data_IF_864987858449
#
_entry.id   IF_864987858449
#
_cell.length_a   1.000
_cell.length_b   1.000
_cell.length_c   1.000
_cell.angle_alpha   90.00
_cell.angle_beta   90.00
_cell.angle_gamma   90.00
#
_symmetry.space_group_name_H-M   'P 1'
#
loop_
_entity.id
_entity.type
_entity.pdbx_description
1 polymer ?
#
# COMPACT_ATOMS: atom_id res chain seq x y z
N UNK A 1 29.97 19.58 55.12
CA UNK A 1 29.41 19.23 53.83
C UNK A 1 29.05 17.52 53.89
N UNK A 2 27.81 17.56 53.57
CA UNK A 2 27.20 16.00 53.48
C UNK A 2 27.18 15.56 52.11
N UNK A 3 27.64 14.66 51.89
CA UNK A 3 27.11 13.51 50.99
C UNK A 3 25.99 13.72 50.18
N UNK A 4 25.35 13.86 48.88
CA UNK A 4 24.56 13.91 48.72
C UNK A 4 24.59 12.21 48.11
N UNK A 5 23.71 11.47 48.86
CA UNK A 5 23.06 10.27 48.64
C UNK A 5 22.45 10.17 47.10
N UNK A 6 22.72 10.28 45.53
CA UNK A 6 22.12 10.07 44.49
C UNK A 6 21.31 8.38 44.76
N UNK A 7 20.21 8.28 45.08
CA UNK A 7 19.47 7.21 45.26
C UNK A 7 20.00 6.05 44.17
N UNK A 8 19.94 4.81 44.53
CA UNK A 8 20.04 3.79 42.78
C UNK A 8 18.43 3.71 42.24
N UNK A 9 17.54 4.58 42.69
CA UNK A 9 16.26 5.13 42.94
C UNK A 9 16.27 6.04 41.26
N UNK A 10 16.96 7.16 41.36
CA UNK A 10 17.11 7.90 40.59
C UNK A 10 17.98 7.25 38.88
N UNK A 11 19.03 6.47 39.21
CA UNK A 11 19.55 6.23 38.67
C UNK A 11 18.56 4.96 37.48
N UNK A 12 17.56 4.37 38.28
CA UNK A 12 17.00 3.34 37.66
C UNK A 12 16.21 4.18 36.73
N UNK A 13 15.14 5.34 37.53
CA UNK A 13 14.25 6.11 37.29
C UNK A 13 14.50 6.77 35.67
N UNK A 14 15.92 7.59 35.66
CA UNK A 14 16.25 7.61 34.51
C UNK A 14 16.18 6.90 33.24
N UNK A 15 17.17 5.58 33.85
CA UNK A 15 17.08 4.31 32.79
C UNK A 15 15.65 3.72 32.07
N UNK A 16 15.01 3.50 32.98
CA UNK A 16 13.37 3.37 32.79
C UNK A 16 12.59 4.65 31.85
N UNK A 17 13.36 5.58 31.96
CA UNK A 17 12.54 6.82 31.31
C UNK A 17 13.11 7.00 30.11
N UNK A 18 14.58 7.02 29.75
CA UNK A 18 15.08 6.47 28.59
C UNK A 18 15.11 5.60 28.09
N UNK A 19 14.76 4.43 28.60
CA UNK A 19 14.22 3.16 27.73
C UNK A 19 12.84 3.36 27.27
N UNK A 20 11.86 4.34 28.36
CA UNK A 20 10.68 4.40 27.70
C UNK A 20 10.71 4.91 26.61
N UNK A 21 11.62 6.16 26.18
CA UNK A 21 11.86 7.40 25.38
C UNK A 21 12.54 6.18 23.99
N UNK A 22 12.97 5.46 24.43
CA UNK A 22 13.78 4.61 22.75
C UNK A 22 12.14 3.55 22.57
N UNK A 23 11.53 3.29 23.55
CA UNK A 23 10.41 2.50 22.92
C UNK A 23 8.91 3.41 22.53
N UNK A 24 8.77 4.76 22.76
CA UNK A 24 8.23 5.73 22.47
C UNK A 24 9.12 6.08 20.95
N UNK A 25 10.16 5.78 19.97
CA UNK A 25 10.55 6.10 18.73
C UNK A 25 10.11 4.58 18.41
N UNK A 26 9.12 4.32 18.29
CA UNK A 26 8.48 3.13 17.38
C UNK A 26 8.96 3.16 16.32
N UNK A 27 9.86 1.81 16.06
CA UNK A 27 10.62 1.49 14.97
C UNK A 27 9.97 1.36 13.68
N UNK A 28 9.25 2.09 13.30
CA UNK A 28 8.60 2.19 11.93
C UNK A 28 8.61 0.96 11.09
N UNK A 29 10.17 1.40 11.02
CA UNK A 29 11.02 -0.20 10.60
C UNK A 29 11.00 -1.32 10.61
N UNK A 30 10.34 -1.37 11.61
CA UNK A 30 9.48 -2.67 11.81
C UNK A 30 8.44 -3.25 11.10
N UNK A 31 7.47 -2.19 10.38
CA UNK A 31 6.54 -2.38 9.43
C UNK A 31 6.97 -2.89 7.88
N UNK A 32 8.17 -2.84 7.61
CA UNK A 32 8.88 -3.07 6.24
C UNK A 32 10.26 -4.39 6.06
N UNK A 33 9.63 -4.70 5.48
CA UNK A 33 10.33 -6.49 4.97
C UNK A 33 11.11 -6.14 3.78
N UNK A 34 12.07 -5.34 3.63
CA UNK A 34 12.69 -5.19 2.13
C UNK A 34 14.07 -6.61 1.72
N UNK A 35 13.53 -6.73 -0.07
CA UNK A 35 14.47 -7.63 0.14
C UNK A 35 15.55 -7.20 -1.01
N UNK A 36 16.76 -6.81 -0.61
CA UNK A 36 17.38 -6.32 -1.91
C UNK A 36 17.96 -6.72 -3.10
N UNK A 37 18.38 -5.82 -4.14
CA UNK A 37 18.74 -6.49 -4.86
C UNK A 37 17.34 -6.42 -6.05
N UNK A 38 17.64 -7.45 -7.18
CA UNK A 38 17.05 -7.12 -8.57
C UNK A 38 16.83 -8.79 -9.27
N UNK A 39 16.13 -9.56 -8.19
CA UNK A 39 16.22 -11.26 -8.74
C UNK A 39 15.78 -11.77 -10.69
N UNK A 40 15.25 -10.65 -11.19
CA UNK A 40 14.75 -10.34 -12.44
C UNK A 40 14.05 -9.08 -12.65
N UNK A 41 14.40 -9.05 -14.31
CA UNK A 41 13.86 -7.47 -15.09
C UNK A 41 12.51 -8.04 -15.76
N UNK A 42 11.78 -6.71 -16.02
CA UNK A 42 10.47 -7.26 -16.95
C UNK A 42 10.86 -7.48 -17.85
N UNK A 43 12.40 -7.98 -18.86
CA UNK A 43 12.46 -8.60 -19.85
C UNK A 43 12.34 -10.07 -19.93
N UNK A 44 12.23 -10.80 -18.70
CA UNK A 44 11.71 -12.68 -18.53
C UNK A 44 10.31 -12.37 -18.56
N UNK A 45 9.54 -11.77 -18.34
CA UNK A 45 8.17 -11.46 -18.52
C UNK A 45 7.75 -11.00 -20.50
N UNK A 46 8.88 -10.79 -20.91
CA UNK A 46 8.84 -10.26 -22.75
C UNK A 46 8.11 -8.41 -22.66
N UNK A 47 8.52 -7.88 -21.43
CA UNK A 47 8.07 -6.69 -21.73
C UNK A 47 8.85 -5.52 -21.81
N UNK A 48 8.48 -5.03 -22.96
CA UNK A 48 9.30 -3.43 -22.76
C UNK A 48 9.32 -2.77 -21.62
N UNK A 49 10.48 -2.51 -21.52
CA UNK A 49 10.50 -1.62 -19.98
C UNK A 49 12.12 -0.71 -20.00
N UNK A 50 12.16 0.48 -18.94
CA UNK A 50 13.32 1.10 -18.60
C UNK A 50 13.32 1.46 -17.73
N UNK A 51 14.40 1.06 -16.50
CA UNK A 51 14.94 1.62 -15.45
C UNK A 51 14.75 3.25 -15.48
N UNK A 52 14.32 4.22 -14.14
CA UNK A 52 13.93 4.89 -13.89
C UNK A 52 14.49 4.80 -13.10
N UNK A 53 15.11 6.43 -12.15
CA UNK A 53 16.06 6.71 -11.01
C UNK A 53 14.79 8.14 -10.84
N UNK A 54 14.25 7.88 -9.44
CA UNK A 54 13.84 9.43 -8.86
C UNK A 54 14.54 9.54 -8.07
N UNK A 55 14.65 10.74 -7.63
CA UNK A 55 14.97 11.53 -6.25
C UNK A 55 14.28 12.30 -5.43
N UNK A 56 13.93 11.21 -4.29
CA UNK A 56 13.15 12.28 -3.03
C UNK A 56 13.82 13.83 -2.85
N UNK A 57 13.00 14.38 -2.27
CA UNK A 57 13.09 15.61 -1.13
C UNK A 57 14.60 15.77 -0.33
N UNK A 58 14.30 14.71 0.36
CA UNK A 58 15.61 14.49 1.39
C UNK A 58 16.75 13.83 0.52
N UNK A 59 17.32 13.78 -0.67
CA UNK A 59 18.26 13.58 -1.82
C UNK A 59 18.61 11.97 -1.62
N UNK A 60 17.59 11.16 -1.42
CA UNK A 60 17.57 9.70 -1.59
C UNK A 60 17.17 9.45 -2.98
N UNK A 61 17.88 8.33 -3.26
CA UNK A 61 17.73 7.77 -4.97
C UNK A 61 16.96 6.53 -4.96
N UNK A 62 16.17 6.64 -5.55
CA UNK A 62 15.00 5.54 -5.69
C UNK A 62 15.12 4.91 -7.29
N UNK A 63 15.43 3.51 -7.52
CA UNK A 63 14.69 2.24 -8.86
C UNK A 63 13.31 2.45 -8.85
N UNK A 64 13.32 2.37 -10.03
CA UNK A 64 12.01 2.14 -10.71
C UNK A 64 11.97 1.48 -11.66
N UNK A 65 11.12 0.85 -12.08
CA UNK A 65 10.45 0.64 -13.61
C UNK A 65 9.49 1.37 -14.82
N UNK A 66 9.54 1.87 -15.68
CA UNK A 66 8.84 2.37 -16.48
C UNK A 66 8.64 1.24 -17.48
N UNK A 67 7.40 0.56 -17.66
CA UNK A 67 6.62 0.22 -18.30
C UNK A 67 5.87 0.70 -19.76
N UNK A 68 6.07 1.02 -21.04
CA UNK A 68 5.31 1.22 -21.77
C UNK A 68 4.41 0.85 -21.97
N UNK A 69 2.89 1.15 -22.64
CA UNK A 69 1.93 0.72 -23.43
C UNK A 69 2.88 -0.16 -24.74
N UNK A 70 2.31 -1.39 -24.61
CA UNK A 70 2.60 -2.20 -26.24
C UNK A 70 2.26 -1.35 -27.02
N UNK A 71 3.73 -1.98 -28.21
CA UNK A 71 3.81 -1.19 -29.83
C UNK A 71 2.33 -1.14 -30.22
N UNK A 72 2.15 -0.47 -31.04
CA UNK A 72 0.59 -0.39 -31.59
C UNK A 72 -0.59 -0.75 -31.26
N UNK A 73 -0.71 -0.64 -29.27
CA UNK A 73 -1.48 -0.15 -28.62
C UNK A 73 -1.94 1.32 -28.67
N UNK A 74 -2.93 2.19 -28.80
CA UNK A 74 -3.34 2.87 -28.11
C UNK A 74 -3.15 3.33 -26.34
N UNK A 75 -2.39 4.35 -26.24
CA UNK A 75 -2.13 4.79 -24.35
C UNK A 75 -3.69 4.93 -23.79
N UNK A 76 -4.26 4.22 -23.50
CA UNK A 76 -5.42 4.27 -22.66
C UNK A 76 -5.12 5.84 -21.38
N UNK A 77 -4.28 4.97 -21.18
CA UNK A 77 -3.70 6.23 -19.18
C UNK A 77 -2.28 5.14 -18.86
N UNK A 78 -2.02 5.84 -17.57
CA UNK A 78 -0.74 5.56 -16.91
C UNK A 78 -1.35 5.29 -15.35
N UNK A 79 -0.76 4.25 -14.86
CA UNK A 79 -0.83 3.23 -13.69
C UNK A 79 0.42 3.96 -12.70
N UNK A 80 0.13 4.38 -11.67
CA UNK A 80 1.21 3.98 -10.67
C UNK A 80 0.85 3.32 -9.77
N UNK A 81 1.88 1.85 -9.86
CA UNK A 81 1.90 0.69 -8.97
C UNK A 81 3.05 0.73 -7.86
N UNK A 82 2.36 1.10 -6.59
CA UNK A 82 2.99 1.41 -5.27
C UNK A 82 2.91 -0.49 -4.73
N UNK A 83 3.71 -0.93 -4.59
CA UNK A 83 3.64 -2.58 -4.26
C UNK A 83 3.59 -2.63 -2.52
N UNK A 84 3.06 -4.14 -2.36
CA UNK A 84 3.48 -4.58 -1.23
C UNK A 84 4.84 -4.99 0.18
N UNK A 85 4.58 -5.11 1.18
CA UNK A 85 5.88 -4.74 1.94
C UNK A 85 6.42 -6.57 1.50
N UNK A 86 6.48 -7.65 1.49
CA UNK A 86 7.91 -8.06 1.48
C UNK A 86 8.38 -8.00 0.35
N UNK A 87 9.85 -8.12 -0.02
CA UNK A 87 10.53 -8.35 -1.06
C UNK A 87 10.99 -7.18 -1.91
N UNK A 88 9.99 -6.47 -3.24
CA UNK A 88 10.76 -5.66 -3.88
C UNK A 88 9.89 -5.52 -5.14
N UNK A 89 9.86 -4.43 -6.05
CA UNK A 89 9.34 -4.40 -7.50
C UNK A 89 9.14 -5.51 -7.96
N UNK A 90 9.99 -6.47 -8.37
CA UNK A 90 10.01 -7.45 -9.05
C UNK A 90 9.07 -8.77 -8.86
N UNK A 91 9.24 -8.84 -7.28
CA UNK A 91 7.97 -9.85 -6.69
C UNK A 91 6.77 -9.32 -7.21
N UNK A 92 6.39 -8.13 -6.75
CA UNK A 92 5.14 -7.52 -7.56
C UNK A 92 4.60 -7.30 -8.56
N UNK A 93 5.56 -7.55 -9.85
CA UNK A 93 5.44 -6.97 -10.98
C UNK A 93 3.97 -7.61 -11.35
N UNK A 94 3.55 -9.10 -10.89
CA UNK A 94 2.18 -9.76 -11.22
C UNK A 94 1.34 -8.94 -11.04
N UNK A 95 1.08 -7.65 -10.06
CA UNK A 95 0.01 -7.19 -10.00
C UNK A 95 -0.34 -6.19 -11.19
N UNK A 96 0.76 -5.90 -12.13
CA UNK A 96 0.64 -4.80 -13.46
C UNK A 96 1.09 -5.23 -14.59
N UNK A 97 1.96 -6.66 -14.97
CA UNK A 97 2.69 -7.13 -15.98
C UNK A 97 1.63 -7.07 -17.03
N UNK A 98 0.66 -6.89 -16.50
CA UNK A 98 -0.67 -7.33 -18.22
C UNK A 98 -1.22 -5.74 -18.79
N UNK A 99 -0.85 -4.96 -18.29
CA UNK A 99 -1.50 -3.45 -18.11
C UNK A 99 -0.70 -3.15 -19.36
N UNK A 100 0.33 -3.53 -19.26
CA UNK A 100 1.04 -2.93 -21.12
C UNK A 100 -0.11 -2.98 -22.39
N UNK A 101 -0.06 -4.56 -22.44
CA UNK A 101 -0.84 -4.83 -23.41
C UNK A 101 -2.23 -4.78 -23.52
N UNK A 102 -2.99 -3.93 -22.17
CA UNK A 102 -4.34 -3.32 -22.56
C UNK A 102 -4.04 -2.12 -22.91
N UNK A 103 -2.96 -1.14 -22.96
CA UNK A 103 -2.93 0.03 -23.19
C UNK A 103 -2.77 1.05 -22.12
N UNK A 104 -2.35 0.50 -21.02
CA UNK A 104 -1.90 1.51 -19.56
C UNK A 104 -0.26 1.36 -19.94
N UNK A 105 0.05 2.37 -19.58
CA UNK A 105 1.38 2.96 -19.21
C UNK A 105 1.91 1.94 -17.54
N UNK A 106 2.91 1.99 -17.38
CA UNK A 106 3.27 1.44 -15.76
C UNK A 106 4.44 1.82 -15.10
N UNK A 107 4.67 2.92 -14.14
CA UNK A 107 5.35 3.55 -13.56
C UNK A 107 5.10 2.30 -11.89
N UNK A 108 6.05 1.58 -11.65
CA UNK A 108 6.66 0.79 -10.42
C UNK A 108 8.08 1.81 -9.69
N UNK A 109 7.63 1.56 -8.57
CA UNK A 109 9.06 1.87 -8.17
C UNK A 109 9.20 1.48 -6.29
N UNK A 110 10.37 0.79 -6.39
CA UNK A 110 11.04 0.48 -5.45
C UNK A 110 11.28 1.47 -3.95
N UNK A 111 10.64 1.49 -3.12
CA UNK A 111 10.76 2.60 -1.99
C UNK A 111 11.85 2.23 -1.42
N UNK A 112 12.37 3.20 -0.59
CA UNK A 112 13.95 3.33 0.20
C UNK A 112 14.09 2.11 0.86
N UNK A 113 15.45 1.59 0.53
CA UNK A 113 15.66 0.27 1.29
C UNK A 113 14.96 -0.77 0.86
N UNK A 114 14.21 -0.97 -0.17
CA UNK A 114 14.00 -2.35 -1.45
C UNK A 114 14.89 -1.77 -2.54
N UNK A 115 14.95 -3.20 -3.14
CA UNK A 115 15.48 -3.45 -4.49
C UNK A 115 16.81 -3.06 -4.96
N UNK A 116 17.03 -1.78 -5.50
CA UNK A 116 18.05 -0.94 -5.54
C UNK A 116 17.94 0.32 -5.14
N UNK A 117 16.96 0.68 -4.74
CA UNK A 117 16.86 1.66 -3.89
C UNK A 117 17.42 2.10 -2.80
N UNK A 118 18.30 3.31 -2.31
CA UNK A 118 18.87 3.88 -1.29
C UNK A 118 18.24 4.24 -0.49
N UNK A 119 18.95 4.54 0.67
CA UNK A 119 18.35 4.74 2.23
C UNK A 119 17.55 3.21 3.07
N UNK A 120 17.16 3.50 4.20
CA UNK A 120 15.95 2.99 4.89
C UNK A 120 14.53 2.92 4.75
N UNK A 121 13.68 1.89 4.54
CA UNK A 121 12.31 2.08 4.60
C UNK A 121 11.71 2.98 6.46
N UNK A 122 11.05 3.81 6.77
CA UNK A 122 10.70 4.26 7.79
C UNK A 122 9.18 4.73 7.58
N UNK A 123 8.31 4.64 8.54
CA UNK A 123 7.15 6.52 8.49
C UNK A 123 8.04 7.23 9.26
N UNK A 124 7.99 8.59 8.86
CA UNK A 124 7.24 8.96 7.52
C UNK A 124 8.00 9.44 6.28
N UNK A 125 8.90 8.95 6.15
CA UNK A 125 9.91 9.31 5.25
C UNK A 125 9.80 8.89 3.68
N UNK A 126 9.07 7.23 3.68
CA UNK A 126 8.50 6.62 2.36
C UNK A 126 7.29 7.62 1.80
N UNK A 127 7.07 8.39 2.42
CA UNK A 127 5.79 9.15 1.66
C UNK A 127 6.63 10.39 0.75
N UNK A 128 7.92 10.30 1.18
CA UNK A 128 8.79 11.32 0.08
C UNK A 128 9.00 10.70 -0.94
N UNK A 129 9.34 9.12 -0.51
CA UNK A 129 9.45 8.21 -2.04
C UNK A 129 7.83 8.22 -3.32
N UNK A 130 6.54 8.34 -2.13
CA UNK A 130 5.68 8.30 -3.13
C UNK A 130 5.74 10.13 -3.99
N UNK A 131 5.83 10.69 -3.11
CA UNK A 131 5.66 12.26 -3.95
C UNK A 131 7.14 12.61 -5.05
N UNK A 132 7.92 11.61 -4.45
CA UNK A 132 9.07 11.63 -5.82
C UNK A 132 8.49 11.13 -7.02
N UNK A 133 7.30 9.95 -6.63
CA UNK A 133 7.03 9.17 -8.19
C UNK A 133 6.10 10.10 -8.67
N UNK A 134 5.04 10.85 -8.09
CA UNK A 134 4.23 12.16 -8.61
C UNK A 134 4.92 12.92 -9.22
N UNK A 135 5.84 13.51 -8.79
CA UNK A 135 6.96 14.77 -9.07
C UNK A 135 7.72 13.80 -10.85
N UNK A 136 7.88 12.52 -10.38
CA UNK A 136 8.51 11.80 -11.68
C UNK A 136 7.74 12.23 -12.86
N UNK A 137 6.01 11.57 -12.64
CA UNK A 137 4.95 11.54 -13.65
C UNK A 137 4.32 12.59 -14.02
N UNK A 138 4.63 14.17 -13.21
CA UNK A 138 4.18 15.49 -13.95
C UNK A 138 5.64 15.79 -14.81
N UNK A 139 6.77 15.43 -14.55
CA UNK A 139 7.77 15.57 -15.35
C UNK A 139 7.86 14.80 -17.18
N UNK A 140 7.15 13.39 -16.91
CA UNK A 140 7.33 12.47 -18.22
C UNK A 140 6.31 13.01 -19.12
N UNK A 141 6.86 13.33 -20.25
CA UNK A 141 5.61 13.84 -21.41
C UNK A 141 4.75 12.51 -21.85
N UNK A 142 5.37 11.34 -21.49
CA UNK A 142 4.17 10.15 -22.17
C UNK A 142 3.29 10.53 -21.20
N UNK A 143 2.70 10.72 -20.26
CA UNK A 143 1.62 10.68 -19.18
C UNK A 143 0.91 11.76 -19.33
N UNK A 144 1.71 12.81 -19.69
CA UNK A 144 0.89 14.36 -20.45
C UNK A 144 -0.80 14.06 -21.26
N UNK A 145 -1.49 14.37 -20.32
CA UNK A 145 -2.61 14.31 -21.37
C UNK A 145 -3.74 13.18 -20.96
N UNK A 146 -3.05 12.33 -20.30
CA UNK A 146 -3.53 10.78 -20.30
C UNK A 146 -4.31 11.22 -18.44
N UNK A 147 -5.25 9.45 -18.30
CA UNK A 147 -6.00 9.28 -17.11
C UNK A 147 -4.60 9.06 -16.50
N UNK A 148 -4.25 9.10 -15.34
CA UNK A 148 -3.48 8.97 -14.33
C UNK A 148 -4.11 7.80 -13.39
N UNK A 149 -3.74 6.37 -12.82
CA UNK A 149 -4.68 5.68 -12.18
C UNK A 149 -3.86 5.04 -10.98
N UNK A 150 -4.03 5.15 -9.67
CA UNK A 150 -3.15 4.43 -8.80
C UNK A 150 -3.83 2.98 -8.40
N UNK A 151 -2.68 2.32 -8.46
CA UNK A 151 -2.54 0.92 -7.74
C UNK A 151 -2.03 0.39 -6.79
N UNK A 152 -2.44 0.42 -5.69
CA UNK A 152 -2.10 -0.03 -4.11
C UNK A 152 -2.70 -1.33 -3.57
N UNK A 153 -1.08 -2.07 -3.42
CA UNK A 153 -1.35 -3.43 -3.19
C UNK A 153 -0.77 -3.50 -1.39
N UNK A 154 -1.55 -3.94 -0.21
CA UNK A 154 -1.06 -4.25 0.69
C UNK A 154 -0.68 -2.81 0.96
N UNK A 155 0.50 -2.52 1.61
CA UNK A 155 0.94 -2.04 2.31
C UNK A 155 1.33 -0.57 1.76
N UNK A 156 1.71 -0.63 0.00
CA UNK A 156 1.75 0.35 -0.65
C UNK A 156 -0.25 1.10 -0.75
N UNK A 157 -0.73 0.69 -0.85
CA UNK A 157 -1.78 0.90 -0.56
C UNK A 157 -2.75 1.85 0.30
N UNK A 158 -2.40 1.06 1.61
CA UNK A 158 -2.31 1.75 2.72
C UNK A 158 -1.18 2.91 3.06
N UNK A 159 -0.16 2.78 2.44
CA UNK A 159 0.85 4.46 2.49
C UNK A 159 -0.48 5.08 1.71
N UNK A 160 -0.26 4.94 0.69
CA UNK A 160 -1.30 5.86 -0.55
C UNK A 160 -2.48 6.70 -0.07
N UNK A 161 -2.99 5.36 0.17
CA UNK A 161 -4.40 6.29 1.18
C UNK A 161 -4.00 7.73 2.16
N UNK A 162 -3.06 6.87 2.99
CA UNK A 162 -2.17 8.13 3.90
C UNK A 162 -2.16 9.34 3.39
N UNK A 163 -1.44 9.11 2.37
CA UNK A 163 -0.43 10.04 1.32
C UNK A 163 -1.42 10.96 0.86
N UNK A 164 -2.20 10.43 0.27
CA UNK A 164 -3.52 11.09 -0.54
C UNK A 164 -4.57 12.13 0.22
N UNK A 165 -4.84 11.35 1.20
CA UNK A 165 -5.60 12.15 2.70
C UNK A 165 -4.75 13.20 2.42
N UNK A 166 -3.56 13.41 3.00
CA UNK A 166 -2.50 14.70 3.39
C UNK A 166 -2.48 15.53 2.30
N UNK A 167 -2.60 15.45 0.96
CA UNK A 167 -2.10 15.83 -0.48
C UNK A 167 -3.52 16.01 -1.59
N UNK A 168 -5.00 16.49 -0.89
CA UNK A 168 -5.32 16.95 -2.20
C UNK A 168 -5.50 17.16 -3.65
N UNK A 169 -4.40 17.96 -3.54
CA UNK A 169 -4.25 18.36 -4.86
C UNK A 169 -3.35 17.10 -5.87
N UNK A 170 -2.93 16.66 -5.02
CA UNK A 170 -1.99 15.04 -5.94
C UNK A 170 -3.38 14.29 -5.84
N UNK A 171 -3.97 14.08 -5.12
CA UNK A 171 -5.15 13.24 -5.10
C UNK A 171 -6.50 13.56 -6.58
N UNK A 172 -6.15 14.98 -6.69
CA UNK A 172 -7.15 15.12 -7.38
C UNK A 172 -6.96 14.94 -9.14
N UNK A 173 -5.25 14.60 -9.16
CA UNK A 173 -5.03 14.17 -10.36
C UNK A 173 -5.57 12.82 -11.11
N UNK A 174 -5.71 12.16 -9.90
CA UNK A 174 -5.99 10.33 -10.43
C UNK A 174 -7.61 10.32 -10.72
N UNK A 175 -7.60 9.79 -12.23
CA UNK A 175 -9.11 9.16 -12.62
C UNK A 175 -10.16 8.32 -11.61
N UNK A 176 -8.87 7.42 -11.20
CA UNK A 176 -9.36 6.10 -10.49
C UNK A 176 -8.11 6.08 -9.61
N UNK A 177 -8.62 4.77 -8.09
CA UNK A 177 -8.31 4.54 -7.11
C UNK A 177 -8.38 2.89 -7.05
N UNK A 178 -6.96 2.36 -7.44
CA UNK A 178 -7.81 0.78 -7.27
C UNK A 178 -7.09 -0.01 -6.13
N UNK A 179 -7.27 -0.36 -4.82
CA UNK A 179 -6.83 -0.82 -4.01
C UNK A 179 -6.95 -2.48 -3.81
N UNK A 180 -5.84 -3.52 -3.53
CA UNK A 180 -5.70 -4.68 -3.59
C UNK A 180 -5.33 -5.20 -2.44
N UNK A 181 -5.58 -6.01 -1.66
CA UNK A 181 -5.61 -6.48 -0.37
C UNK A 181 -4.88 -5.82 0.48
N UNK A 182 -5.71 -4.25 0.79
CA UNK A 182 -5.12 -3.35 1.82
C UNK A 182 -5.41 -3.11 3.58
N UNK A 183 -4.50 -3.48 4.32
CA UNK A 183 -4.73 -3.57 5.80
C UNK A 183 -5.00 -2.16 6.21
N UNK A 184 -6.28 -1.98 6.90
CA UNK A 184 -6.95 -1.10 7.36
C UNK A 184 -6.18 -0.72 8.81
N UNK A 185 -5.41 -1.25 9.28
CA UNK A 185 -4.82 -1.00 10.71
C UNK A 185 -3.57 -1.54 10.72
N UNK A 186 -2.41 -1.07 11.08
CA UNK A 186 -0.72 -1.85 10.59
C UNK A 186 -1.43 -2.51 11.97
N UNK A 187 -1.48 -2.03 13.03
CA UNK A 187 -1.60 -2.60 14.60
C UNK A 187 -2.16 -4.12 14.35
N UNK A 188 -3.57 -3.61 13.70
CA UNK A 188 -4.73 -4.61 13.79
C UNK A 188 -3.80 -5.80 12.78
N UNK A 189 -3.32 -5.95 11.96
CA UNK A 189 -2.66 -6.97 10.94
C UNK A 189 -1.63 -7.75 11.89
N UNK A 190 -0.50 -6.63 12.80
CA UNK A 190 0.30 -7.14 13.74
C UNK A 190 0.22 -8.04 14.40
N UNK A 191 -1.28 -7.81 15.37
CA UNK A 191 -1.60 -8.55 16.19
C UNK A 191 -2.87 -9.45 15.57
N UNK A 192 -3.08 -9.82 14.55
CA UNK A 192 -3.44 -11.14 14.10
C UNK A 192 -2.28 -11.80 13.32
N UNK A 193 -1.18 -11.51 12.86
CA UNK A 193 -0.18 -11.95 12.91
C UNK A 193 0.50 -13.25 13.95
N UNK A 194 0.68 -11.78 15.24
CA UNK A 194 0.81 -12.25 16.54
C UNK A 194 -0.03 -13.44 16.76
N UNK A 195 -1.16 -13.20 16.79
CA UNK A 195 -2.49 -14.49 17.28
C UNK A 195 -2.32 -15.88 16.31
N UNK A 196 -1.52 -16.13 15.28
CA UNK A 196 -1.19 -16.93 14.85
C UNK A 196 -0.38 -18.40 15.32
N UNK A 197 0.63 -17.75 15.67
CA UNK A 197 1.39 -18.85 16.52
C UNK A 197 0.98 -18.89 18.37
N UNK A 198 1.02 -20.19 18.67
CA UNK A 198 1.22 -20.50 20.05
C UNK A 198 2.02 -19.68 20.92
N UNK A 199 3.20 -19.64 20.36
CA UNK A 199 4.59 -18.90 21.21
C UNK A 199 3.98 -17.68 21.65
N UNK A 200 3.38 -16.48 20.25
CA UNK A 200 3.21 -15.58 20.50
C UNK A 200 1.81 -14.84 20.95
N UNK A 201 0.79 -16.06 20.86
CA UNK A 201 -0.46 -15.64 21.45
C UNK A 201 -0.56 -14.56 22.35
N UNK A 202 -0.04 -15.30 23.37
CA UNK A 202 -0.58 -14.32 24.47
C UNK A 202 0.01 -12.96 24.57
N UNK A 203 0.57 -12.51 24.14
CA UNK A 203 2.04 -11.59 23.92
C UNK A 203 1.15 -10.60 23.10
N UNK A 204 0.09 -10.96 21.95
CA UNK A 204 -0.22 -10.56 20.73
C UNK A 204 -0.92 -9.12 21.36
N UNK A 205 -1.66 -8.69 22.39
CA UNK A 205 -2.02 -7.29 22.43
C UNK A 205 -1.08 -6.48 22.66
N UNK A 206 -0.10 -6.67 23.76
CA UNK A 206 1.09 -5.68 24.56
C UNK A 206 2.23 -5.62 23.00
N UNK A 207 2.31 -6.54 22.34
CA UNK A 207 3.62 -6.68 21.09
C UNK A 207 2.88 -5.92 20.09
N UNK A 208 1.41 -5.56 19.73
CA UNK A 208 1.14 -4.85 18.89
C UNK A 208 1.09 -3.53 19.17
N UNK A 209 1.18 -3.28 20.04
CA UNK A 209 1.23 -1.64 20.49
C UNK A 209 2.58 -0.81 19.99
N UNK A 210 3.25 -1.82 19.64
CA UNK A 210 4.79 -1.61 19.88
C UNK A 210 4.56 -0.92 17.95
N UNK A 211 3.31 -1.42 17.41
CA UNK A 211 3.52 -1.47 15.57
C UNK A 211 2.43 0.07 15.85
N UNK A 212 3.45 1.22 15.03
CA UNK A 212 3.02 2.37 14.65
C UNK A 212 1.40 2.27 14.13
N UNK A 213 0.80 3.00 14.36
CA UNK A 213 -1.02 2.61 13.77
C UNK A 213 -1.40 4.19 13.46
N UNK A 214 -0.59 5.33 13.53
CA UNK A 214 -1.36 6.70 13.14
C UNK A 214 -1.23 6.96 11.83
N UNK A 215 -0.71 6.25 11.23
CA UNK A 215 -0.48 6.33 9.65
C UNK A 215 -1.33 5.47 8.94
N UNK A 216 -2.40 4.41 9.41
CA UNK A 216 -2.97 3.81 8.90
C UNK A 216 -4.24 4.25 8.18
N UNK A 217 -4.39 3.26 7.28
CA UNK A 217 -5.55 3.69 6.12
C UNK A 217 -6.82 4.06 6.63
N UNK A 218 -7.07 3.32 7.98
CA UNK A 218 -9.02 3.30 8.42
C UNK A 218 -9.26 5.17 8.97
N UNK A 219 -7.94 5.69 9.16
CA UNK A 219 -7.28 7.02 9.56
C UNK A 219 -7.74 7.76 8.92
N UNK A 220 -7.30 7.55 7.52
CA UNK A 220 -7.27 8.40 6.35
C UNK A 220 -8.53 8.44 5.41
N UNK A 221 -8.47 7.09 5.07
CA UNK A 221 -9.77 6.87 3.98
C UNK A 221 -10.93 7.39 4.01
N UNK A 222 -11.69 7.87 4.92
CA UNK A 222 -12.96 9.55 4.89
C UNK A 222 -12.20 10.68 4.39
N UNK A 223 -11.05 11.03 4.20
CA UNK A 223 -11.05 12.29 3.64
C UNK A 223 -10.88 11.85 2.10
N UNK A 224 -10.88 10.71 1.43
CA UNK A 224 -10.51 10.36 -0.03
C UNK A 224 -12.40 10.37 -0.46
N UNK A 225 -12.86 11.94 -0.97
CA UNK A 225 -14.26 11.55 -1.26
C UNK A 225 -14.23 11.53 -2.90
N UNK A 226 -12.77 11.81 -3.47
CA UNK A 226 -13.39 11.96 -4.88
C UNK A 226 -11.45 11.15 -5.32
N UNK A 227 -10.74 10.57 -6.10
CA UNK A 227 -11.45 10.16 -7.29
C UNK A 227 -12.08 8.71 -6.74
N UNK A 228 -12.97 8.38 -7.89
CA UNK A 228 -14.06 6.84 -7.58
C UNK A 228 -12.82 5.42 -7.47
N UNK A 229 -12.75 4.60 -6.06
CA UNK A 229 -12.12 3.73 -5.31
C UNK A 229 -12.95 2.40 -5.99
N UNK A 230 -12.11 1.47 -6.22
CA UNK A 230 -12.52 -0.06 -6.69
C UNK A 230 -11.46 -0.69 -5.17
N UNK A 231 -12.17 -1.28 -4.45
CA UNK A 231 -11.24 -2.00 -3.47
C UNK A 231 -11.22 -3.59 -3.86
N UNK A 232 -10.61 -4.33 -4.19
CA UNK A 232 -10.17 -5.62 -4.42
C UNK A 232 -9.82 -6.56 -2.99
N UNK A 233 -10.56 -7.88 -2.57
CA UNK A 233 -9.98 -8.49 -1.18
C UNK A 233 -10.26 -9.88 -1.39
N UNK A 234 -9.30 -10.27 -1.22
CA UNK A 234 -9.94 -12.03 -1.41
C UNK A 234 -10.30 -12.50 -0.11
N UNK A 235 -11.25 -13.37 -0.31
CA UNK A 235 -11.73 -13.80 1.18
C UNK A 235 -10.72 -15.29 1.41
N UNK A 236 -9.70 -15.58 0.97
CA UNK A 236 -8.92 -16.46 1.81
C UNK A 236 -7.71 -15.96 1.61
N UNK A 237 -7.38 -14.71 1.93
CA UNK A 237 -6.44 -13.90 2.31
C UNK A 237 -6.13 -13.98 3.98
N UNK A 238 -5.12 -14.84 3.87
CA UNK A 238 -4.74 -15.53 5.71
C UNK A 238 -3.47 -14.10 6.33
N UNK A 239 -3.20 -13.12 5.17
CA UNK A 239 -2.04 -12.69 5.95
C UNK A 239 -3.05 -10.98 6.06
N UNK A 240 -4.00 -10.92 5.54
CA UNK A 240 -5.01 -9.44 5.90
C UNK A 240 -6.24 -9.97 5.92
N UNK A 241 -6.86 -10.54 6.27
CA UNK A 241 -8.41 -11.05 6.58
C UNK A 241 -9.49 -9.86 6.08
N UNK A 242 -9.92 -10.57 5.43
CA UNK A 242 -11.32 -9.69 4.33
C UNK A 242 -12.12 -8.50 5.51
N UNK A 243 -12.13 -8.81 6.69
CA UNK A 243 -12.80 -7.55 7.90
C UNK A 243 -11.89 -5.94 7.14
N UNK A 244 -10.65 -6.24 7.13
CA UNK A 244 -9.71 -5.39 6.29
C UNK A 244 -9.93 -4.32 5.19
N UNK A 245 -10.72 -4.83 4.21
CA UNK A 245 -11.19 -4.41 3.00
C UNK A 245 -12.66 -4.23 3.08
N UNK A 246 -13.19 -4.76 4.02
CA UNK A 246 -14.71 -4.61 4.43
C UNK A 246 -14.98 -3.11 4.90
N UNK A 247 -14.02 -3.21 6.10
CA UNK A 247 -13.81 -1.80 6.98
C UNK A 247 -13.41 -0.60 6.45
N UNK A 248 -12.53 -0.70 5.09
CA UNK A 248 -12.29 0.43 4.37
C UNK A 248 -13.36 1.08 3.38
N UNK A 249 -13.93 -0.09 2.94
CA UNK A 249 -15.09 0.01 2.32
C UNK A 249 -16.28 0.65 3.00
N UNK A 250 -16.43 0.19 4.14
CA UNK A 250 -17.87 1.04 4.69
C UNK A 250 -17.01 2.60 4.89
N UNK A 251 -15.97 2.43 5.07
CA UNK A 251 -15.38 4.65 5.42
C UNK A 251 -15.06 4.89 4.31
N UNK A 252 -14.74 4.45 3.31
CA UNK A 252 -14.72 5.26 2.43
C UNK A 252 -15.54 5.91 1.65
N UNK A 253 -15.48 7.46 1.42
CA UNK A 253 -16.49 8.11 0.94
C UNK A 253 -16.96 7.70 -0.92
N UNK A 254 -18.43 7.37 -1.29
CA UNK A 254 -18.24 7.30 -2.55
C UNK A 254 -17.71 8.42 -3.35
N UNK A 255 -17.83 7.68 -4.87
CA UNK A 255 -18.28 6.48 -5.26
C UNK A 255 -17.24 5.16 -5.13
N UNK A 256 -17.73 4.22 -4.46
CA UNK A 256 -16.63 3.17 -3.92
C UNK A 256 -17.21 1.74 -4.38
N UNK A 257 -16.44 0.64 -4.77
CA UNK A 257 -16.86 -0.17 -4.80
C UNK A 257 -16.12 -1.70 -4.08
N UNK A 258 -16.57 -3.21 -3.61
CA UNK A 258 -15.85 -3.77 -3.10
C UNK A 258 -15.96 -4.98 -3.91
N UNK A 259 -14.90 -5.63 -4.60
CA UNK A 259 -14.82 -6.62 -5.75
C UNK A 259 -14.23 -7.90 -4.93
N UNK A 260 -14.96 -9.05 -3.70
CA UNK A 260 -14.21 -9.64 -3.65
C UNK A 260 -13.87 -10.81 -4.65
N UNK A 261 -12.80 -11.13 -4.24
CA UNK A 261 -11.93 -12.19 -4.99
C UNK A 261 -11.60 -13.63 -3.91
N UNK A 262 -10.99 -14.59 -4.69
CA UNK A 262 -10.45 -15.66 -4.55
C UNK A 262 -8.82 -15.69 -4.64
N UNK A 263 -8.24 -16.51 -3.53
CA UNK A 263 -6.57 -16.67 -3.81
C UNK A 263 -6.02 -16.50 -2.56
N UNK A 264 -4.41 -16.00 -2.76
CA UNK A 264 -3.87 -15.79 -1.89
C UNK A 264 -3.51 -13.91 -1.91
N UNK A 265 -2.93 -13.58 -0.30
CA UNK A 265 -2.94 -12.11 -0.54
C UNK A 265 -2.42 -11.48 -1.37
N UNK A 266 -2.77 -10.61 -2.12
CA UNK A 266 -2.35 -9.93 -3.83
C UNK A 266 -2.22 -10.46 -4.83
N UNK A 267 -2.62 -11.86 -5.10
CA UNK A 267 -3.09 -12.72 -6.03
C UNK A 267 -4.47 -12.18 -7.09
N UNK A 268 -4.91 -10.80 -7.11
CA UNK A 268 -5.81 -10.90 -7.74
C UNK A 268 -5.86 -10.84 -9.22
N UNK A 269 -4.94 -10.23 -9.59
CA UNK A 269 -4.41 -10.30 -10.75
C UNK A 269 -3.34 -11.09 -11.48
N UNK A 270 -3.65 -12.65 -10.62
CA UNK A 270 -3.35 -13.69 -11.42
C UNK A 270 -4.49 -14.18 -12.44
N UNK A 271 -5.64 -14.39 -12.00
CA UNK A 271 -7.14 -14.54 -12.40
C UNK A 271 -7.38 -13.44 -13.62
N UNK A 272 -7.40 -13.84 -15.11
CA UNK A 272 -7.86 -12.67 -15.67
C UNK A 272 -9.20 -12.58 -15.74
N UNK A 273 -10.09 -12.67 -15.11
CA UNK A 273 -11.26 -12.14 -14.98
C UNK A 273 -11.37 -11.13 -13.62
N UNK A 274 -10.30 -10.99 -12.80
CA UNK A 274 -10.49 -9.73 -11.96
C UNK A 274 -9.11 -8.45 -12.71
N UNK A 275 -8.53 -8.62 -13.96
CA UNK A 275 -8.28 -7.70 -14.79
C UNK A 275 -9.19 -7.33 -15.43
N UNK A 276 -10.11 -7.87 -16.22
CA UNK A 276 -11.40 -7.57 -17.03
C UNK A 276 -11.89 -6.26 -15.93
N UNK A 277 -12.57 -7.44 -14.50
CA UNK A 277 -13.20 -6.59 -13.92
C UNK A 277 -12.24 -4.87 -13.34
N UNK A 278 -11.35 -4.69 -13.95
CA UNK A 278 -10.45 -3.50 -12.86
C UNK A 278 -10.17 -2.61 -14.60
N UNK A 279 -10.35 -3.27 -15.66
CA UNK A 279 -11.04 -2.24 -16.97
C UNK A 279 -11.68 -2.13 -17.02
N UNK A 280 -12.86 -2.67 -16.79
CA UNK A 280 -14.27 -2.27 -16.62
C UNK A 280 -14.57 -1.03 -15.95
N UNK A 281 -13.72 -1.30 -14.65
CA UNK A 281 -13.84 0.06 -13.76
C UNK A 281 -13.25 1.38 -14.13
N UNK A 282 -11.96 0.82 -14.81
CA UNK A 282 -11.11 2.08 -15.53
C UNK A 282 -11.95 2.83 -16.72
N UNK A 283 -12.93 2.14 -17.43
CA UNK A 283 -13.59 2.63 -18.67
C UNK A 283 -14.62 3.70 -17.97
N UNK A 284 -15.38 3.38 -16.84
CA UNK A 284 -16.30 4.70 -16.13
C UNK A 284 -16.33 3.86 -14.75
N UNK A 285 -15.17 4.54 -13.82
CA UNK A 285 -15.03 5.00 -12.58
C UNK A 285 -16.32 5.16 -12.08
N UNK A 286 -16.99 5.82 -11.89
CA UNK A 286 -18.17 6.20 -11.58
C UNK A 286 -19.34 5.60 -11.51
N UNK A 287 -19.56 4.79 -12.46
CA UNK A 287 -20.57 4.19 -12.46
C UNK A 287 -20.47 3.23 -12.31
N UNK A 288 -19.37 2.36 -12.73
CA UNK A 288 -19.31 1.03 -11.86
C UNK A 288 -19.63 0.38 -10.85
N UNK A 289 -20.24 -0.73 -10.87
CA UNK A 289 -20.96 -1.22 -10.05
C UNK A 289 -20.75 -2.65 -9.45
N UNK A 290 -19.87 -2.74 -9.58
CA UNK A 290 -18.89 -4.46 -9.49
C UNK A 290 -19.22 -5.73 -9.85
N UNK A 291 -18.90 -6.95 -9.59
CA UNK A 291 -19.46 -8.21 -10.20
C UNK A 291 -20.45 -9.18 -8.72
N UNK A 292 -19.73 -8.65 -7.46
CA UNK A 292 -19.70 -9.46 -6.63
C UNK A 292 -20.35 -8.48 -5.25
N UNK A 293 -21.43 -8.29 -4.64
CA UNK A 293 -22.08 -7.74 -3.82
C UNK A 293 -21.90 -8.32 -2.45
N UNK A 294 -21.19 -7.11 -1.19
CA UNK A 294 -21.08 -8.30 -0.05
C UNK A 294 -22.39 -9.13 0.30
N UNK A 295 -23.69 -8.91 -0.24
CA UNK A 295 -24.75 -9.76 0.05
C UNK A 295 -24.39 -10.97 -0.52
N UNK A 296 -23.81 -11.49 -0.99
CA UNK A 296 -23.52 -12.38 -2.09
C UNK A 296 -22.15 -13.36 -1.39
N UNK A 297 -21.60 -13.23 -0.20
CA UNK A 297 -20.54 -13.64 0.80
C UNK A 297 -21.56 -14.55 1.96
N UNK A 298 -21.39 -16.09 1.59
CA UNK A 298 -22.01 -16.86 2.73
C UNK A 298 -21.21 -16.58 3.97
N UNK A 299 -22.34 -16.43 5.03
CA UNK A 299 -22.06 -16.12 6.21
C UNK A 299 -21.21 -14.73 6.48
N UNK A 300 -21.23 -13.94 6.19
CA UNK A 300 -21.55 -12.23 6.28
C UNK A 300 -22.15 -11.97 7.70
N UNK A 301 -21.51 -11.75 8.32
CA UNK A 301 -22.69 -11.30 9.01
C UNK A 301 -23.29 -9.77 8.96
N UNK A 302 -24.78 -9.23 8.63
CA UNK A 302 -25.39 -8.22 8.10
C UNK A 302 -25.49 -7.69 9.54
N UNK A 303 -24.97 -7.89 11.23
CA UNK A 303 -25.48 -7.40 11.96
C UNK A 303 -24.24 -6.46 12.95
N UNK A 304 -23.65 -5.98 11.98
CA UNK A 304 -22.68 -4.68 13.05
C UNK A 304 -23.17 -3.81 12.44
N UNK A 305 -24.07 -2.77 11.76
CA UNK A 305 -24.35 -1.89 11.50
C UNK A 305 -24.76 -0.92 12.02
N UNK A 306 -25.62 -1.49 13.42
CA UNK A 306 -26.26 -0.47 14.45
C UNK A 306 -25.31 -0.68 15.81
N UNK A 307 -25.02 0.64 16.12
CA UNK A 307 -24.84 1.22 17.47
C UNK A 307 -23.41 2.33 16.73
#
# INVERSE_FOLDING_TARGET
>A
MKPTTRTFSDAFRHLAFGLGLLLLSGCSSLLFYPERGQPFTPERAKLDYRDVTLTTADGVRLHGWWLPAKAGVEVKGTVLHLHGNGGNLAGHLGGSYWLPEQGYQVLMIDYRGYGLSQGKATLPEVYEDIAAAMAWLDRAPEVQGKPLVLLGQSLGGAMAIHYLAAHPQQRERFHALVFDGVPASYRAVGRYALSTSWMTWPLQVPLSWLVPDGDSAIRSIEQLASPPKLFFHSIDDRLVPLDNGIRLYQHAPPPRVLQLTRGGHVQTFADPTWRQVMLRFLDDPAHFNGLRRLAEVPNYPEEKNKQ
#
